data_IF_223443115497
#
_entry.id   IF_223443115497
#
_cell.length_a   1.000
_cell.length_b   1.000
_cell.length_c   1.000
_cell.angle_alpha   90.00
_cell.angle_beta   90.00
_cell.angle_gamma   90.00
#
_symmetry.space_group_name_H-M   'P 1'
#
loop_
_entity.id
_entity.type
_entity.pdbx_description
1 polymer ?
#
# COMPACT_ATOMS: atom_id res chain seq x y z
N UNK A 1 -12.80 -25.27 5.44
CA UNK A 1 -13.32 -24.23 5.61
C UNK A 1 -14.40 -24.18 4.96
N UNK A 2 -15.20 -23.42 4.77
CA UNK A 2 -16.53 -23.23 3.77
C UNK A 2 -15.96 -22.18 3.03
N UNK A 3 -16.57 -21.83 1.96
CA UNK A 3 -16.27 -20.85 0.61
C UNK A 3 -16.05 -19.74 1.21
N UNK A 4 -17.11 -19.21 1.76
CA UNK A 4 -16.82 -17.80 3.06
C UNK A 4 -15.71 -17.22 3.47
N UNK A 5 -15.12 -18.40 4.67
CA UNK A 5 -14.07 -18.76 5.21
C UNK A 5 -12.71 -18.17 4.46
N UNK A 6 -12.50 -18.84 3.18
CA UNK A 6 -11.81 -18.92 2.54
C UNK A 6 -11.45 -17.74 1.87
N UNK A 7 -12.40 -16.95 1.23
CA UNK A 7 -12.20 -15.49 0.81
C UNK A 7 -12.12 -14.49 2.11
N UNK A 8 -12.87 -14.90 3.24
CA UNK A 8 -12.40 -13.83 4.32
C UNK A 8 -10.85 -13.66 4.72
N UNK A 9 -10.31 -15.51 4.94
CA UNK A 9 -9.18 -15.36 4.87
C UNK A 9 -7.60 -14.55 4.33
N UNK A 10 -8.17 -14.97 2.95
CA UNK A 10 -7.79 -14.07 1.56
C UNK A 10 -7.25 -12.65 1.87
N UNK A 11 -8.76 -12.03 1.84
CA UNK A 11 -8.92 -10.53 2.10
C UNK A 11 -8.42 -9.98 3.32
N UNK A 12 -7.74 -10.83 4.61
CA UNK A 12 -7.16 -10.58 5.82
C UNK A 12 -5.76 -10.26 5.52
N UNK A 13 -5.19 -11.45 4.71
CA UNK A 13 -4.24 -11.55 4.44
C UNK A 13 -3.43 -10.71 3.50
N UNK A 14 -4.47 -10.64 2.33
CA UNK A 14 -4.14 -9.33 1.62
C UNK A 14 -3.93 -8.21 2.36
N UNK A 15 -5.15 -8.07 3.07
CA UNK A 15 -4.82 -5.99 4.13
C UNK A 15 -3.77 -6.71 4.75
N UNK A 16 -3.49 -7.26 5.22
CA UNK A 16 -2.24 -7.32 6.73
C UNK A 16 -0.68 -7.32 5.69
N UNK A 17 -0.91 -8.04 4.19
CA UNK A 17 0.74 -7.57 3.58
C UNK A 17 0.69 -6.79 2.77
N UNK A 18 -0.55 -5.71 2.52
CA UNK A 18 -0.31 -4.82 1.70
C UNK A 18 -0.12 -3.81 2.10
N UNK A 19 -1.10 -3.37 3.48
CA UNK A 19 -0.64 -2.74 4.71
C UNK A 19 1.13 -2.73 5.67
N UNK A 20 1.59 -3.81 5.72
CA UNK A 20 2.60 -4.09 5.93
C UNK A 20 3.95 -3.12 4.69
N UNK A 21 3.11 -3.37 3.22
CA UNK A 21 4.51 -2.95 2.08
C UNK A 21 3.73 -1.47 2.40
N UNK A 22 2.68 -1.14 2.62
CA UNK A 22 2.36 0.62 2.40
C UNK A 22 3.10 1.58 3.76
N UNK A 23 3.05 0.41 4.53
CA UNK A 23 3.87 0.95 5.79
C UNK A 23 5.28 0.99 5.50
N UNK A 24 6.25 0.06 5.50
CA UNK A 24 7.52 0.07 4.77
C UNK A 24 7.46 1.53 4.22
N UNK A 25 7.18 1.00 3.41
CA UNK A 25 7.21 2.20 1.64
C UNK A 25 7.30 3.46 2.46
N UNK A 26 6.65 3.44 3.29
CA UNK A 26 6.01 4.79 4.12
C UNK A 26 7.59 5.25 4.86
N UNK A 27 7.91 4.40 5.67
CA UNK A 27 9.14 4.44 6.50
C UNK A 27 10.83 4.54 5.67
N UNK A 28 10.30 4.15 4.48
CA UNK A 28 11.42 4.20 3.90
C UNK A 28 11.67 5.28 2.84
N UNK A 29 10.35 6.08 2.93
CA UNK A 29 10.11 7.45 1.93
C UNK A 29 10.17 8.61 2.34
N UNK A 30 9.60 8.41 3.79
CA UNK A 30 9.89 9.30 5.27
C UNK A 30 11.55 9.54 5.93
N UNK A 31 12.10 8.46 6.24
CA UNK A 31 13.50 8.10 6.79
C UNK A 31 14.46 8.42 6.08
N UNK A 32 14.47 7.54 4.69
CA UNK A 32 15.55 7.54 3.52
C UNK A 32 15.11 8.54 2.12
N UNK A 33 14.12 8.56 2.21
CA UNK A 33 13.49 9.34 0.75
C UNK A 33 14.38 10.70 0.29
N UNK A 34 15.72 11.39 0.57
CA UNK A 34 16.47 11.80 0.21
C UNK A 34 17.51 10.81 -0.79
N UNK A 35 18.07 9.64 0.39
CA UNK A 35 19.13 9.07 0.10
C UNK A 35 18.20 7.86 -1.34
N UNK A 36 17.40 7.41 -1.42
CA UNK A 36 16.55 6.25 -2.59
C UNK A 36 16.32 7.80 -3.74
N UNK A 37 15.63 9.18 -3.46
CA UNK A 37 15.54 10.28 -4.01
C UNK A 37 16.30 10.25 -5.22
N UNK A 38 17.71 10.16 -4.34
CA UNK A 38 19.22 10.79 -5.89
C UNK A 38 19.08 9.59 -6.31
N UNK A 39 19.17 8.47 -5.80
CA UNK A 39 19.20 6.98 -6.94
C UNK A 39 18.23 7.17 -7.77
N UNK A 40 17.07 7.66 -7.35
CA UNK A 40 15.80 7.18 -8.21
C UNK A 40 16.04 8.35 -9.65
N UNK A 41 16.91 9.43 -9.15
CA UNK A 41 16.72 10.92 -9.94
C UNK A 41 18.01 10.11 -11.35
N UNK A 42 18.82 9.44 -10.65
CA UNK A 42 20.06 9.15 -11.26
C UNK A 42 19.64 8.45 -12.78
N UNK A 43 18.55 7.17 -11.93
CA UNK A 43 17.95 6.25 -12.85
C UNK A 43 16.94 6.81 -13.71
N UNK A 44 16.08 7.35 -13.38
CA UNK A 44 15.45 8.38 -14.85
C UNK A 44 15.37 9.49 -14.84
N UNK A 45 16.42 10.44 -14.79
CA UNK A 45 16.55 11.56 -15.22
C UNK A 45 15.23 13.18 -14.85
N UNK A 46 14.65 12.57 -12.96
CA UNK A 46 14.05 13.56 -12.80
C UNK A 46 14.49 14.39 -12.04
N UNK A 47 13.29 15.51 -11.46
CA UNK A 47 14.32 16.15 -10.75
C UNK A 47 13.43 15.86 -9.01
N UNK A 48 14.10 16.62 -8.30
CA UNK A 48 14.09 16.50 -6.75
C UNK A 48 12.66 16.80 -6.59
N UNK A 49 11.60 18.07 -6.90
CA UNK A 49 10.79 17.96 -6.55
C UNK A 49 9.38 17.18 -7.51
N UNK A 50 9.64 16.38 -8.40
CA UNK A 50 9.08 15.61 -9.22
C UNK A 50 9.41 14.03 -8.59
N UNK A 51 10.37 13.67 -7.92
CA UNK A 51 10.26 12.47 -6.90
C UNK A 51 9.46 12.49 -5.72
N UNK A 52 9.39 13.29 -5.23
CA UNK A 52 8.97 13.99 -3.86
C UNK A 52 6.99 13.96 -4.23
N UNK A 53 7.01 14.52 -5.40
CA UNK A 53 5.51 14.20 -5.55
C UNK A 53 5.03 13.00 -5.97
N UNK A 54 5.63 12.42 -6.88
CA UNK A 54 5.26 10.92 -7.04
C UNK A 54 5.48 9.73 -6.05
N UNK A 55 6.33 10.18 -5.13
CA UNK A 55 6.64 8.91 -3.88
C UNK A 55 4.84 9.35 -2.97
N UNK A 56 4.80 10.53 -2.82
CA UNK A 56 3.41 11.08 -2.18
C UNK A 56 2.20 10.42 -2.98
N UNK A 57 2.43 10.64 -4.12
CA UNK A 57 1.00 10.04 -5.26
C UNK A 57 1.03 8.44 -5.11
N UNK A 58 2.51 7.72 -5.40
CA UNK A 58 2.34 6.58 -5.26
C UNK A 58 1.89 6.14 -3.83
N UNK A 59 2.32 6.42 -2.60
CA UNK A 59 1.77 6.45 -1.12
C UNK A 59 0.18 6.75 -1.29
N UNK A 60 -0.14 7.59 -1.72
CA UNK A 60 -1.79 8.04 -1.69
C UNK A 60 -2.43 6.90 -2.52
N UNK A 61 -2.24 6.41 -3.74
CA UNK A 61 -2.55 5.58 -4.73
C UNK A 61 -2.73 4.08 -3.85
N UNK A 62 -1.59 3.78 -3.72
CA UNK A 62 -1.51 2.35 -2.86
C UNK A 62 -2.31 2.38 -1.85
N UNK A 63 -2.65 3.20 -1.01
CA UNK A 63 -3.37 3.51 0.08
C UNK A 63 -4.81 3.41 -0.16
N UNK A 64 -5.04 3.76 -1.33
CA UNK A 64 -6.69 3.78 -1.90
C UNK A 64 -6.66 2.13 -2.52
N UNK A 65 -6.04 1.40 -2.97
CA UNK A 65 -5.94 0.40 -3.35
C UNK A 65 -6.21 -0.21 -2.49
N UNK A 66 -5.45 -0.73 -1.55
CA UNK A 66 -5.63 -1.26 0.10
C UNK A 66 -6.87 -1.18 0.87
N UNK A 67 -7.20 -0.12 0.76
CA UNK A 67 -9.06 0.31 1.47
C UNK A 67 -9.56 -0.49 0.83
N UNK A 68 -9.83 -0.22 -1.03
CA UNK A 68 -10.99 -0.31 -1.26
C UNK A 68 -11.27 -1.74 -2.07
N UNK A 69 -10.10 -2.57 -2.22
CA UNK A 69 -9.62 -4.06 -2.40
C UNK A 69 -9.65 -4.80 -1.63
N UNK A 70 -8.90 -4.36 -0.18
CA UNK A 70 -8.53 -5.39 0.71
C UNK A 70 -9.38 -5.35 2.01
N UNK A 71 -9.15 -4.12 2.33
CA UNK A 71 -9.91 -3.78 3.87
C UNK A 71 -11.39 -3.73 4.25
N UNK A 72 -11.79 -2.69 2.96
CA UNK A 72 -12.86 -2.64 2.64
C UNK A 72 -14.03 -3.95 2.74
N UNK A 73 -13.76 -4.70 1.53
CA UNK A 73 -14.25 -5.98 1.31
C UNK A 73 -14.32 -6.81 2.56
N UNK A 74 -13.05 -6.99 3.66
CA UNK A 74 -13.14 -7.95 4.05
C UNK A 74 -13.54 -7.53 5.33
N UNK A 75 -13.68 -6.24 5.93
CA UNK A 75 -14.80 -5.65 6.75
C UNK A 75 -16.29 -5.59 6.15
N UNK A 76 -17.00 -5.69 5.00
CA UNK A 76 -18.28 -5.75 5.11
C UNK A 76 -18.13 -7.45 4.51
N UNK A 77 -17.73 -8.54 4.17
CA UNK A 77 -18.57 -9.62 4.55
C UNK A 77 -17.95 -10.01 6.42
N UNK A 78 -17.17 -9.43 7.18
CA UNK A 78 -17.09 -10.24 8.49
C UNK A 78 -18.15 -9.22 9.01
N UNK A 79 -18.92 -8.18 8.92
CA UNK A 79 -20.15 -7.48 9.09
C UNK A 79 -21.36 -8.40 8.75
N UNK A 80 -21.48 -8.55 7.41
CA UNK A 80 -22.89 -9.55 6.60
C UNK A 80 -23.08 -10.56 7.07
N UNK A 81 -21.68 -11.69 7.65
CA UNK A 81 -21.81 -13.09 7.56
C UNK A 81 -21.82 -12.89 9.29
N UNK A 82 -23.07 -13.73 9.83
CA UNK A 82 -23.28 -14.33 11.53
C UNK A 82 -22.11 -14.81 11.78
#
# INVERSE_FOLDING_TARGET
MTSWEIVLAALGWCTLINLGILTLSTAIVVGCGRSVGRLHQKWFHLESHEIRREYFRYLANYKLLVLVFNLVPYLALRLAIP
#
